data_IF_002277031489
#
_entry.id   IF_002277031489
#
_cell.length_a   1.000
_cell.length_b   1.000
_cell.length_c   1.000
_cell.angle_alpha   90.00
_cell.angle_beta   90.00
_cell.angle_gamma   90.00
#
_symmetry.space_group_name_H-M   'P 1'
#
loop_
_entity.id
_entity.type
_entity.pdbx_description
1 polymer ?
#
# COMPACT_ATOMS: atom_id res chain seq x y z
N UNK A 1 9.22 -10.28 -37.90
CA UNK A 1 8.46 -10.55 -36.57
C UNK A 1 8.23 -11.34 -35.89
N UNK A 2 8.92 -11.32 -34.83
CA UNK A 2 9.33 -12.34 -33.68
C UNK A 2 9.47 -11.47 -32.34
N UNK A 3 9.68 -10.12 -32.19
CA UNK A 3 10.57 -9.83 -31.35
C UNK A 3 9.58 -9.04 -30.50
N UNK A 4 7.79 -8.86 -30.44
CA UNK A 4 6.85 -7.77 -29.47
C UNK A 4 5.99 -8.91 -28.49
N UNK A 5 6.41 -10.00 -28.46
CA UNK A 5 5.60 -10.73 -27.30
C UNK A 5 6.22 -10.85 -26.11
N UNK A 6 7.57 -9.92 -26.05
CA UNK A 6 8.12 -10.00 -24.56
C UNK A 6 7.86 -8.95 -24.18
N UNK A 7 6.67 -7.77 -24.16
CA UNK A 7 6.32 -7.08 -23.41
C UNK A 7 5.14 -7.02 -22.67
N UNK A 8 4.37 -8.26 -23.23
CA UNK A 8 2.94 -8.80 -22.79
C UNK A 8 3.29 -9.19 -21.77
N UNK A 9 4.01 -10.15 -21.10
CA UNK A 9 4.48 -10.47 -19.78
C UNK A 9 4.98 -10.39 -19.07
N UNK A 10 5.12 -9.48 -19.28
CA UNK A 10 5.38 -8.14 -17.86
C UNK A 10 4.42 -7.68 -17.49
N UNK A 11 3.01 -7.41 -18.08
CA UNK A 11 1.88 -6.99 -17.98
C UNK A 11 1.07 -7.98 -16.62
N UNK A 12 1.71 -9.05 -17.38
CA UNK A 12 0.82 -10.20 -16.64
C UNK A 12 1.58 -10.64 -15.46
N UNK A 13 3.07 -10.71 -15.38
CA UNK A 13 3.55 -10.64 -13.74
C UNK A 13 3.32 -9.49 -13.03
N UNK A 14 2.60 -8.44 -13.26
CA UNK A 14 2.03 -7.08 -12.14
C UNK A 14 1.01 -7.91 -11.75
N UNK A 15 0.12 -8.18 -12.85
CA UNK A 15 -1.41 -8.94 -12.74
C UNK A 15 -1.57 -9.79 -11.03
N UNK A 16 -0.23 -10.44 -10.77
CA UNK A 16 -0.19 -11.28 -9.90
C UNK A 16 0.23 -10.36 -8.35
N UNK A 17 0.69 -9.50 -8.34
CA UNK A 17 0.70 -8.78 -6.96
C UNK A 17 -0.75 -7.99 -6.45
N UNK A 18 -1.51 -7.90 -7.58
CA UNK A 18 -3.11 -7.37 -7.08
C UNK A 18 -3.28 -7.86 -5.67
N UNK A 19 -3.73 -9.61 -5.74
CA UNK A 19 -4.53 -10.05 -4.53
C UNK A 19 -3.86 -10.09 -2.82
N UNK A 20 -2.23 -9.30 -3.03
CA UNK A 20 -2.16 -9.18 -2.17
C UNK A 20 -2.35 -7.60 -1.37
N UNK A 21 -2.74 -6.51 -1.99
CA UNK A 21 -3.08 -5.45 -1.81
C UNK A 21 -4.23 -5.26 -0.78
N UNK A 22 -5.47 -5.87 -1.16
CA UNK A 22 -6.66 -5.79 -0.44
C UNK A 22 -6.45 -5.90 1.44
N UNK A 23 -5.63 -7.16 1.37
CA UNK A 23 -5.12 -7.23 3.03
C UNK A 23 -4.23 -5.96 3.39
N UNK A 24 -3.40 -5.26 2.71
CA UNK A 24 -2.57 -4.59 3.20
C UNK A 24 -3.42 -3.05 3.40
N UNK A 25 -3.92 -2.66 2.07
CA UNK A 25 -5.61 -1.64 2.68
C UNK A 25 -5.91 -1.80 3.62
N UNK A 26 -6.39 -3.03 4.17
CA UNK A 26 -7.41 -3.27 5.06
C UNK A 26 -6.71 -3.32 6.41
N UNK A 27 -5.58 -3.69 6.64
CA UNK A 27 -4.39 -3.51 7.47
C UNK A 27 -4.56 -1.92 8.18
N UNK A 28 -3.92 -1.55 7.10
CA UNK A 28 -3.50 0.32 7.15
C UNK A 28 -5.16 0.96 7.56
N UNK A 29 -6.45 0.60 7.20
CA UNK A 29 -7.64 1.11 7.47
C UNK A 29 -7.66 0.62 9.00
N UNK A 30 -7.37 -0.16 9.46
CA UNK A 30 -7.87 -0.63 10.64
C UNK A 30 -6.66 0.24 11.20
N UNK A 31 -5.73 0.05 11.05
CA UNK A 31 -4.51 0.86 12.01
C UNK A 31 -4.87 2.50 11.80
N UNK A 32 -5.01 3.44 10.79
CA UNK A 32 -5.74 4.24 10.57
C UNK A 32 -6.86 4.84 11.71
N UNK A 33 -7.94 4.19 11.73
CA UNK A 33 -9.25 4.39 12.67
C UNK A 33 -8.52 3.85 14.27
N UNK A 34 -7.74 3.08 14.05
CA UNK A 34 -6.97 2.78 15.87
C UNK A 34 -6.23 4.30 16.59
N UNK A 35 -7.34 4.67 17.62
CA UNK A 35 -6.99 5.68 18.38
C UNK A 35 -5.11 5.78 18.82
N UNK A 36 -4.67 4.62 19.03
CA UNK A 36 -3.56 4.49 19.37
C UNK A 36 -2.39 4.85 18.34
N UNK A 37 -2.81 5.42 17.29
CA UNK A 37 -1.75 5.64 16.30
C UNK A 37 -1.70 6.96 16.37
N UNK A 38 -0.23 8.01 16.35
CA UNK A 38 -0.36 9.07 16.65
C UNK A 38 -0.55 9.81 15.41
N UNK A 39 -1.51 11.40 15.61
CA UNK A 39 -2.33 12.11 14.90
C UNK A 39 -1.74 12.47 13.66
N UNK A 40 -0.22 12.83 14.19
CA UNK A 40 0.65 12.97 13.22
C UNK A 40 0.50 12.10 12.04
N UNK A 41 1.21 10.68 12.09
CA UNK A 41 0.95 9.73 10.94
C UNK A 41 -0.82 9.78 10.15
N UNK A 42 -1.57 9.66 11.00
CA UNK A 42 -2.99 9.66 10.45
C UNK A 42 -3.20 11.19 9.74
N UNK A 43 -2.41 12.25 10.04
CA UNK A 43 -2.12 13.16 8.99
C UNK A 43 -1.64 13.15 7.75
N UNK A 44 -0.45 12.53 7.83
CA UNK A 44 0.39 12.12 6.95
C UNK A 44 -0.42 11.60 5.59
N UNK A 45 -1.12 10.77 6.06
CA UNK A 45 -1.94 9.63 4.89
C UNK A 45 -2.98 10.29 4.12
N UNK A 46 -3.82 11.19 5.49
CA UNK A 46 -4.68 12.18 4.85
C UNK A 46 -4.08 13.00 3.93
N UNK A 47 -2.66 13.52 4.35
CA UNK A 47 -2.22 14.67 3.31
C UNK A 47 -1.84 14.12 2.24
N UNK A 48 -1.38 12.91 2.17
CA UNK A 48 -1.01 11.91 0.84
C UNK A 48 -2.59 12.22 -0.48
N UNK A 49 -3.46 11.65 0.66
CA UNK A 49 -4.60 11.39 0.18
C UNK A 49 -5.40 12.36 -0.39
N UNK A 50 -5.12 13.41 0.45
CA UNK A 50 -5.50 15.03 -0.01
C UNK A 50 -4.73 15.44 -1.29
N UNK A 51 -3.32 14.94 -1.51
CA UNK A 51 -2.59 15.29 -2.50
C UNK A 51 -2.93 14.25 -3.65
N UNK A 52 -3.24 13.41 -3.45
CA UNK A 52 -3.66 12.52 -4.71
C UNK A 52 -5.16 13.01 -5.25
N UNK A 53 -5.91 13.50 -4.78
CA UNK A 53 -7.21 14.41 -4.92
C UNK A 53 -7.37 15.11 -5.59
N UNK A 54 -6.18 16.32 -4.82
CA UNK A 54 -6.11 17.80 -5.34
C UNK A 54 -4.81 17.70 -6.73
N UNK A 55 -5.91 17.66 -8.21
CA UNK A 55 -4.82 17.51 -9.06
C UNK A 55 -3.52 19.02 -9.22
N UNK A 56 -2.63 19.10 -8.25
CA UNK A 56 -2.34 20.43 -7.80
C UNK A 56 -0.53 19.76 -8.11
N UNK A 57 0.02 19.84 -8.98
CA UNK A 57 1.08 19.36 -9.71
C UNK A 57 2.40 20.40 -8.65
N UNK A 58 2.75 19.91 -7.55
CA UNK A 58 4.19 20.61 -7.23
C UNK A 58 5.38 20.16 -7.71
N UNK A 59 5.25 18.59 -8.26
CA UNK A 59 6.38 17.93 -9.34
C UNK A 59 6.05 18.49 -10.70
N UNK A 60 6.82 19.35 -10.75
CA UNK A 60 6.81 19.53 -12.53
C UNK A 60 6.91 18.58 -13.42
N UNK A 61 6.38 18.23 -14.32
CA UNK A 61 6.20 17.56 -15.60
C UNK A 61 7.53 16.91 -16.43
N UNK A 62 8.38 17.22 -15.75
CA UNK A 62 10.03 17.69 -16.43
C UNK A 62 10.82 16.61 -16.04
N UNK A 63 10.17 15.32 -14.81
CA UNK A 63 10.86 14.50 -14.03
C UNK A 63 10.80 13.34 -14.58
N UNK A 64 9.58 12.68 -15.22
CA UNK A 64 9.68 11.35 -16.03
C UNK A 64 8.49 11.59 -16.35
N UNK A 65 8.54 11.29 -17.66
CA UNK A 65 7.54 12.00 -19.42
C UNK A 65 6.93 9.78 -19.76
N UNK A 66 7.36 9.03 -18.49
CA UNK A 66 6.89 7.62 -19.27
C UNK A 66 6.75 7.28 -18.04
N UNK A 67 6.81 7.97 -16.70
CA UNK A 67 6.25 7.28 -15.40
C UNK A 67 5.28 7.84 -14.67
N UNK A 68 4.61 9.26 -14.97
CA UNK A 68 3.49 9.75 -14.47
C UNK A 68 2.04 9.12 -13.96
N UNK A 69 1.73 8.25 -14.80
CA UNK A 69 0.64 7.25 -13.93
C UNK A 69 0.93 6.40 -13.21
N UNK A 70 2.33 5.74 -12.93
CA UNK A 70 2.38 4.97 -11.47
C UNK A 70 3.13 5.85 -10.15
N UNK A 71 3.33 6.69 -10.55
CA UNK A 71 4.18 7.71 -9.42
C UNK A 71 2.64 8.22 -8.51
N UNK A 72 1.76 8.23 -8.39
CA UNK A 72 0.48 8.49 -7.67
C UNK A 72 0.24 7.47 -6.85
N UNK A 73 0.03 6.06 -7.37
CA UNK A 73 0.35 4.84 -6.67
C UNK A 73 1.78 4.32 -6.07
N UNK A 74 2.55 4.85 -6.01
CA UNK A 74 3.60 4.78 -5.72
C UNK A 74 4.05 5.55 -4.40
N UNK A 75 3.84 7.00 -4.25
CA UNK A 75 3.68 8.05 -3.11
C UNK A 75 2.38 7.12 -2.31
N UNK A 76 1.30 6.54 -2.80
CA UNK A 76 0.62 6.34 -1.52
C UNK A 76 0.97 5.34 -1.40
N UNK A 77 1.96 3.97 -1.83
CA UNK A 77 2.25 3.17 -1.24
C UNK A 77 3.38 3.12 -0.45
N UNK A 78 4.21 4.02 -0.49
CA UNK A 78 5.24 4.37 -0.21
C UNK A 78 4.61 5.31 1.54
N UNK A 79 4.00 6.00 1.13
CA UNK A 79 3.05 6.63 2.44
C UNK A 79 2.84 6.12 3.31
N UNK A 80 2.11 4.95 2.60
CA UNK A 80 1.25 3.79 3.51
C UNK A 80 2.13 2.94 4.03
N UNK A 81 3.65 2.63 3.28
CA UNK A 81 4.80 1.79 3.81
C UNK A 81 5.57 2.58 5.44
N UNK A 82 5.48 3.96 5.14
CA UNK A 82 5.78 4.63 6.20
C UNK A 82 5.16 4.50 7.57
N UNK A 83 3.65 4.95 7.17
CA UNK A 83 2.81 4.73 8.12
C UNK A 83 2.78 3.56 8.89
N UNK A 84 2.96 2.42 8.22
CA UNK A 84 3.05 1.71 8.68
C UNK A 84 4.46 0.90 9.44
N UNK A 85 5.60 1.56 9.09
CA UNK A 85 7.14 1.26 9.65
C UNK A 85 6.99 2.36 10.94
N UNK A 86 6.57 3.60 10.73
CA UNK A 86 6.48 4.74 12.15
C UNK A 86 5.18 4.54 13.06
N UNK A 87 3.95 3.47 13.03
CA UNK A 87 3.24 3.09 13.64
C UNK A 87 3.95 2.49 14.77
N UNK A 88 3.20 2.17 16.24
CA UNK A 88 3.54 1.51 17.70
C UNK A 88 3.52 0.08 16.49
N UNK A 89 4.76 -0.78 17.38
CA UNK A 89 5.04 -2.15 16.60
C UNK A 89 4.04 -2.91 16.76
N UNK A 90 3.22 -3.04 18.40
CA UNK A 90 2.31 -3.90 19.12
C UNK A 90 1.41 -3.14 18.62
N UNK A 91 0.49 -2.26 18.41
CA UNK A 91 -0.51 -2.51 17.38
C UNK A 91 -0.98 -2.68 15.95
N UNK A 92 0.62 -2.80 15.35
CA UNK A 92 0.66 -3.57 13.87
C UNK A 92 0.21 -5.02 13.98
N UNK A 93 1.27 -5.49 14.81
CA UNK A 93 1.10 -6.97 15.11
C UNK A 93 -0.39 -7.46 15.57
N UNK A 94 -1.03 -6.46 16.11
CA UNK A 94 -2.42 -7.11 16.55
C UNK A 94 -3.38 -7.14 15.69
N UNK A 95 -3.54 -6.08 15.11
CA UNK A 95 -4.09 -5.89 13.77
C UNK A 95 -3.80 -7.64 12.82
N UNK A 96 -2.33 -7.59 12.19
CA UNK A 96 -1.92 -8.69 11.39
C UNK A 96 -2.72 -9.37 11.71
N UNK A 97 -2.87 -10.20 13.51
CA UNK A 97 -3.59 -11.36 13.63
C UNK A 97 -4.54 -11.38 13.87
N UNK A 98 -5.11 -10.48 13.94
CA UNK A 98 -6.67 -10.22 13.95
C UNK A 98 -6.89 -10.63 12.21
N UNK A 99 -6.27 -10.25 11.29
CA UNK A 99 -6.68 -10.24 9.80
C UNK A 99 -6.19 -12.08 10.07
N UNK A 100 -5.17 -12.54 10.33
CA UNK A 100 -4.74 -14.09 10.00
C UNK A 100 -6.11 -14.55 10.80
N UNK A 101 -6.58 -14.31 11.67
CA UNK A 101 -7.45 -15.44 12.45
C UNK A 101 -9.02 -15.27 11.87
N UNK A 102 -8.69 -14.18 10.96
CA UNK A 102 -10.58 -13.78 9.79
C UNK A 102 -10.37 -14.56 8.98
N UNK A 103 -8.91 -15.37 8.48
CA UNK A 103 -8.89 -15.56 7.27
C UNK A 103 -9.08 -17.63 7.12
N UNK A 104 -9.37 -17.92 8.32
CA UNK A 104 -9.12 -19.23 8.62
C UNK A 104 -8.12 -19.13 8.73
N UNK A 105 -7.13 -19.71 10.28
CA UNK A 105 -6.34 -20.22 10.54
C UNK A 105 -5.66 -21.56 10.28
N UNK A 106 -4.20 -21.56 9.54
CA UNK A 106 -3.63 -22.42 9.53
C UNK A 106 -4.18 -23.34 10.53
N UNK A 107 -4.27 -24.81 10.26
CA UNK A 107 -4.13 -25.77 11.36
C UNK A 107 -2.70 -26.15 12.26
N UNK A 108 -3.45 -25.90 13.36
CA UNK A 108 -1.83 -25.46 14.10
C UNK A 108 -1.36 -27.33 14.90
N UNK A 109 -1.05 -27.83 13.10
CA UNK A 109 0.09 -29.43 13.58
C UNK A 109 1.16 -29.25 13.74
N UNK A 110 1.83 -28.62 15.05
CA UNK A 110 2.80 -28.89 15.07
C UNK A 110 3.19 -28.52 16.60
N UNK A 111 2.43 -29.15 17.72
CA UNK A 111 2.73 -29.34 19.13
C UNK A 111 2.56 -30.49 19.65
#
# INVERSE_FOLDING_TARGET
>A
MRSLWRIGSYFLYWLRLLPHLPNFLRLCWRLFCDSRVPLRLKGMVVAAFLYLLLPVDLLPDFLLPFAGQFDDLTLLLLTLYFFIRWSPKEVVAEHVMAIDKTRGGFPHWQQ
#
